data_IF_867320549732
#
_entry.id   IF_867320549732
#
_cell.length_a   1.000
_cell.length_b   1.000
_cell.length_c   1.000
_cell.angle_alpha   90.00
_cell.angle_beta   90.00
_cell.angle_gamma   90.00
#
_symmetry.space_group_name_H-M   'P 1'
#
loop_
_entity.id
_entity.type
_entity.pdbx_description
1 polymer ?
#
# COMPACT_ATOMS: atom_id res chain seq x y z
N UNK A 1 -9.36 -11.63 -19.98
CA UNK A 1 -9.26 -10.27 -19.07
C UNK A 1 -7.94 -9.85 -18.66
N UNK A 2 -7.33 -10.73 -17.07
CA UNK A 2 -6.26 -10.32 -16.77
C UNK A 2 -5.22 -10.24 -17.77
N UNK A 3 -4.71 -11.37 -18.57
CA UNK A 3 -4.18 -11.23 -20.03
C UNK A 3 -3.66 -9.69 -20.53
N UNK A 4 -5.09 -9.74 -20.54
CA UNK A 4 -5.58 -8.64 -21.92
C UNK A 4 -5.25 -6.96 -21.22
N UNK A 5 -5.55 -6.84 -20.18
CA UNK A 5 -5.00 -5.54 -19.26
C UNK A 5 -3.63 -5.98 -18.71
N UNK A 6 -3.43 -7.10 -18.75
CA UNK A 6 -1.58 -6.47 -18.65
C UNK A 6 -1.04 -5.77 -19.70
N UNK A 7 -1.48 -5.88 -20.78
CA UNK A 7 -0.87 -5.29 -22.41
C UNK A 7 -1.06 -3.98 -22.39
N UNK A 8 -2.73 -3.16 -21.98
CA UNK A 8 -3.31 -2.28 -21.89
C UNK A 8 -2.41 -1.35 -21.17
N UNK A 9 -2.11 -0.34 -22.15
CA UNK A 9 -1.02 0.62 -21.87
C UNK A 9 -2.40 2.03 -21.02
N UNK A 10 -3.61 1.58 -20.70
CA UNK A 10 -4.62 2.73 -20.11
C UNK A 10 -4.68 1.43 -19.46
N UNK A 11 -4.33 0.82 -18.61
CA UNK A 11 -4.63 -0.06 -17.21
C UNK A 11 -3.24 0.11 -16.32
N UNK A 12 -3.27 1.01 -14.81
CA UNK A 12 -1.85 1.26 -14.39
C UNK A 12 -2.53 -0.39 -13.01
N UNK A 13 -3.32 -0.19 -12.44
CA UNK A 13 -3.63 -1.26 -11.86
C UNK A 13 -4.64 -2.04 -12.33
N UNK A 14 -4.77 -3.92 -11.83
CA UNK A 14 -5.60 -4.52 -12.18
C UNK A 14 -6.08 -5.21 -10.79
N UNK A 15 -7.34 -5.03 -10.91
CA UNK A 15 -8.42 -5.32 -9.48
C UNK A 15 -9.27 -6.84 -9.84
N UNK A 16 -8.97 -7.72 -9.37
CA UNK A 16 -9.57 -8.72 -9.35
C UNK A 16 -10.68 -8.91 -7.85
N UNK A 17 -11.69 -9.23 -7.99
CA UNK A 17 -12.77 -10.33 -6.57
C UNK A 17 -12.78 -11.27 -7.32
N UNK A 18 -12.96 -12.17 -6.73
CA UNK A 18 -13.10 -14.02 -7.40
C UNK A 18 -13.71 -14.74 -5.91
N UNK A 19 -14.98 -15.27 -6.26
CA UNK A 19 -15.19 -16.35 -5.42
C UNK A 19 -14.63 -17.88 -5.46
N UNK A 20 -13.97 -17.56 -6.55
CA UNK A 20 -13.65 -19.00 -7.01
C UNK A 20 -13.20 -19.19 -8.48
N UNK A 21 -12.42 -20.26 -9.15
CA UNK A 21 -11.92 -20.35 -10.66
C UNK A 21 -12.28 -21.60 -11.41
N UNK A 22 -12.88 -21.79 -12.17
CA UNK A 22 -12.05 -23.47 -12.92
C UNK A 22 -10.86 -23.10 -13.48
N UNK A 23 -10.47 -22.71 -13.92
CA UNK A 23 -9.51 -22.18 -14.03
C UNK A 23 -7.85 -21.74 -13.87
N UNK A 24 -7.98 -22.32 -12.76
CA UNK A 24 -7.17 -21.82 -11.66
C UNK A 24 -5.41 -21.60 -12.24
N UNK A 25 -5.09 -22.79 -12.93
CA UNK A 25 -3.54 -22.58 -13.46
C UNK A 25 -3.52 -21.23 -14.59
N UNK A 26 -4.40 -21.14 -15.31
CA UNK A 26 -4.33 -20.41 -16.63
C UNK A 26 -4.83 -18.94 -15.81
N UNK A 27 -5.47 -18.57 -14.53
CA UNK A 27 -5.44 -17.15 -13.65
C UNK A 27 -4.24 -17.09 -13.33
N UNK A 28 -3.51 -17.90 -12.74
CA UNK A 28 -2.22 -17.67 -12.31
C UNK A 28 -1.25 -17.47 -13.26
N UNK A 29 -1.15 -18.00 -14.46
CA UNK A 29 -0.43 -18.31 -15.40
C UNK A 29 -0.57 -16.42 -16.11
N UNK A 30 -1.86 -16.04 -16.18
CA UNK A 30 -1.98 -14.82 -16.61
C UNK A 30 -1.43 -13.34 -15.38
N UNK A 31 -2.11 -13.74 -14.15
CA UNK A 31 -1.69 -13.33 -12.73
C UNK A 31 0.29 -12.49 -13.10
N UNK A 32 0.91 -14.04 -13.40
CA UNK A 32 2.14 -13.62 -13.03
C UNK A 32 2.36 -13.22 -14.34
N UNK A 33 1.88 -13.12 -15.27
CA UNK A 33 2.24 -12.64 -16.78
C UNK A 33 1.76 -10.76 -17.22
N UNK A 34 0.83 -10.53 -15.74
CA UNK A 34 0.82 -9.25 -16.04
C UNK A 34 1.62 -8.46 -14.40
N UNK A 35 1.34 -9.33 -13.40
CA UNK A 35 2.48 -8.73 -12.22
C UNK A 35 4.00 -8.30 -12.78
N UNK A 36 4.46 -9.25 -13.88
CA UNK A 36 5.70 -8.75 -14.14
C UNK A 36 5.65 -7.14 -14.68
N UNK A 37 4.88 -6.26 -14.78
CA UNK A 37 5.11 -5.18 -15.31
C UNK A 37 3.68 -4.18 -14.24
N UNK A 38 2.70 -4.56 -13.80
CA UNK A 38 1.60 -4.07 -13.44
C UNK A 38 1.14 -4.38 -11.75
N UNK A 39 0.60 -4.06 -10.98
CA UNK A 39 0.42 -4.50 -9.54
C UNK A 39 -0.99 -5.12 -9.87
N UNK A 40 -1.05 -6.26 -9.41
CA UNK A 40 -2.56 -7.31 -9.72
C UNK A 40 -2.91 -7.77 -8.44
N UNK A 41 -4.35 -6.77 -7.78
CA UNK A 41 -4.62 -6.91 -6.69
C UNK A 41 -5.64 -8.07 -6.36
N UNK A 42 -5.87 -8.72 -5.69
CA UNK A 42 -6.80 -9.91 -5.63
C UNK A 42 -7.68 -9.82 -4.31
N UNK A 43 -8.71 -9.65 -4.85
CA UNK A 43 -9.89 -10.50 -2.96
C UNK A 43 -10.80 -11.03 -3.22
N UNK A 44 -10.58 -11.91 -2.39
CA UNK A 44 -10.82 -13.58 -2.80
C UNK A 44 -12.19 -13.77 -1.53
N UNK A 45 -13.86 -13.91 -1.97
CA UNK A 45 -14.53 -14.17 -1.83
C UNK A 45 -14.82 -16.06 -0.99
N UNK A 46 -15.38 -15.91 0.07
CA UNK A 46 -15.27 -17.27 0.98
C UNK A 46 -13.92 -18.01 1.23
N UNK A 47 -12.77 -17.13 1.78
CA UNK A 47 -11.57 -17.25 2.90
C UNK A 47 -11.67 -18.36 3.92
N UNK A 48 -13.19 -18.22 4.38
CA UNK A 48 -13.80 -18.58 5.67
C UNK A 48 -14.38 -19.71 5.65
N UNK A 49 -14.58 -20.80 6.40
CA UNK A 49 -15.39 -21.52 6.66
C UNK A 49 -17.24 -21.48 5.92
N UNK A 50 -17.86 -20.24 6.98
CA UNK A 50 -19.02 -19.69 6.94
C UNK A 50 -18.77 -19.22 5.29
N UNK A 51 -17.57 -18.38 5.24
CA UNK A 51 -17.51 -17.58 3.56
C UNK A 51 -17.66 -18.99 2.32
N UNK A 52 -17.18 -20.21 2.32
CA UNK A 52 -17.36 -21.20 1.98
C UNK A 52 -18.56 -21.52 1.56
N UNK A 53 -19.35 -21.57 2.55
CA UNK A 53 -20.97 -22.40 2.39
C UNK A 53 -21.99 -21.46 1.83
N UNK A 54 -21.46 -19.94 1.70
CA UNK A 54 -22.39 -19.25 1.16
C UNK A 54 -22.10 -18.79 -0.16
N UNK A 55 -20.45 -19.12 -0.70
CA UNK A 55 -19.70 -19.10 -2.17
C UNK A 55 -20.73 -20.92 -2.78
N UNK A 56 -20.74 -21.44 -1.83
CA UNK A 56 -21.24 -22.65 -2.29
C UNK A 56 -22.84 -22.57 -2.53
N UNK A 57 -23.67 -22.03 -1.60
CA UNK A 57 -25.26 -21.99 -1.84
C UNK A 57 -25.35 -20.25 -2.82
N UNK A 58 -24.50 -20.15 -3.08
CA UNK A 58 -24.55 -19.02 -4.02
C UNK A 58 -24.61 -19.15 -5.30
N UNK A 59 -23.25 -20.04 -5.37
CA UNK A 59 -23.02 -20.72 -7.02
C UNK A 59 -23.31 -21.92 -7.76
N UNK A 60 -23.13 -22.77 -6.58
CA UNK A 60 -23.55 -24.10 -6.81
C UNK A 60 -22.35 -24.53 -7.04
N UNK A 61 -20.92 -23.87 -6.54
CA UNK A 61 -19.66 -24.35 -6.69
C UNK A 61 -18.86 -24.41 -5.44
N UNK A 62 -18.18 -25.72 -5.41
CA UNK A 62 -17.24 -25.79 -3.81
C UNK A 62 -16.30 -24.33 -4.13
N UNK A 63 -16.54 -23.79 -2.82
CA UNK A 63 -15.25 -22.77 -2.92
C UNK A 63 -13.69 -23.42 -2.48
N UNK A 64 -12.80 -23.62 -3.11
CA UNK A 64 -11.64 -23.92 -2.62
C UNK A 64 -10.82 -23.48 -1.47
N UNK A 65 -9.79 -23.78 -1.32
CA UNK A 65 -8.73 -23.56 -0.10
C UNK A 65 -8.83 -22.07 -0.25
N UNK A 66 -9.13 -20.85 0.72
CA UNK A 66 -8.84 -19.88 0.72
C UNK A 66 -6.74 -19.47 1.13
N UNK A 67 -6.14 -19.91 1.47
CA UNK A 67 -4.96 -20.39 1.77
C UNK A 67 -4.51 -20.97 0.49
N UNK A 68 -4.93 -21.85 0.14
CA UNK A 68 -3.54 -22.70 -1.19
C UNK A 68 -3.81 -21.33 -2.32
N UNK A 69 -5.07 -20.81 -2.28
CA UNK A 69 -5.37 -19.61 -3.22
C UNK A 69 -4.58 -18.07 -3.32
N UNK A 70 -4.61 -18.18 -2.24
CA UNK A 70 -3.80 -16.99 -1.54
C UNK A 70 -1.95 -17.34 -1.32
N UNK A 71 -1.78 -18.72 -1.67
CA UNK A 71 -0.10 -19.02 -1.84
C UNK A 71 -0.11 -19.31 -2.99
N UNK A 72 -0.95 -19.57 -4.24
CA UNK A 72 -0.88 -19.51 -5.50
C UNK A 72 -0.65 -18.05 -6.21
N UNK A 73 -1.40 -16.98 -5.86
CA UNK A 73 -1.27 -15.36 -6.06
C UNK A 73 -0.37 -14.92 -5.42
N UNK A 74 0.23 -15.07 -4.66
CA UNK A 74 1.61 -14.50 -4.12
C UNK A 74 3.04 -15.26 -4.69
N UNK A 75 2.73 -16.43 -4.92
CA UNK A 75 4.00 -16.98 -6.09
C UNK A 75 3.42 -16.64 -7.50
N UNK A 76 2.32 -15.94 -7.90
CA UNK A 76 2.82 -15.14 -9.27
C UNK A 76 2.82 -14.13 -8.61
N UNK A 77 2.86 -13.10 -7.55
CA UNK A 77 3.48 -11.96 -7.76
C UNK A 77 2.20 -11.44 -8.28
N UNK A 78 0.45 -11.39 -7.54
CA UNK A 78 0.16 -10.79 -6.97
C UNK A 78 -0.08 -10.95 -5.88
N UNK A 79 -0.96 -9.57 -5.53
CA UNK A 79 -1.32 -9.37 -4.00
C UNK A 79 -2.71 -9.72 -3.76
N UNK A 80 -2.77 -10.40 -2.82
CA UNK A 80 -3.77 -10.68 -1.90
C UNK A 80 -4.01 -9.81 -1.03
N UNK A 81 -5.52 -9.08 -0.88
CA UNK A 81 -6.09 -8.08 -0.07
C UNK A 81 -7.17 -9.19 0.66
N UNK A 82 -7.31 -8.11 2.07
CA UNK A 82 -8.29 -8.60 2.71
C UNK A 82 -10.00 -8.23 2.91
N UNK A 83 -9.85 -7.16 2.46
CA UNK A 83 -10.78 -6.36 2.60
C UNK A 83 -11.35 -5.45 0.99
N UNK A 84 -12.35 -5.21 1.10
CA UNK A 84 -12.89 -4.02 0.07
C UNK A 84 -11.85 -2.84 0.24
N UNK A 85 -11.91 -2.33 1.63
CA UNK A 85 -11.02 -1.08 1.75
C UNK A 85 -9.93 -1.38 1.27
N UNK A 86 -9.84 -1.56 2.11
CA UNK A 86 -8.03 -2.51 1.50
C UNK A 86 -7.66 -2.62 0.01
N UNK A 87 -8.36 -3.16 -0.60
CA UNK A 87 -8.70 -3.45 -2.31
C UNK A 87 -8.45 -1.75 -2.55
N UNK A 88 -9.47 -0.75 -2.37
CA UNK A 88 -9.59 0.36 -3.14
C UNK A 88 -8.73 1.22 -2.83
N UNK A 89 -7.81 1.11 -1.35
CA UNK A 89 -6.98 1.78 -0.83
C UNK A 89 -5.67 1.85 -1.81
N UNK A 90 -5.35 0.45 -1.90
CA UNK A 90 -4.24 -0.50 -2.86
C UNK A 90 -4.53 0.01 -4.09
N UNK A 91 -5.70 -0.07 -4.45
CA UNK A 91 -5.60 0.33 -6.28
C UNK A 91 -5.51 1.99 -6.21
N UNK A 92 -5.94 2.52 -5.46
CA UNK A 92 -5.68 3.93 -5.08
C UNK A 92 -4.28 4.68 -5.21
N UNK A 93 -3.60 4.01 -4.16
CA UNK A 93 -2.00 3.94 -4.05
C UNK A 93 -1.63 3.64 -5.90
N UNK A 94 -1.44 2.16 -6.03
CA UNK A 94 -0.62 1.92 -7.39
C UNK A 94 -0.87 2.48 -8.96
N UNK A 95 -2.01 3.36 -8.59
CA UNK A 95 -2.93 4.01 -9.72
C UNK A 95 -2.07 5.43 -9.60
N UNK A 96 -1.89 6.05 -8.38
CA UNK A 96 -1.50 7.35 -8.27
C UNK A 96 -0.03 7.68 -7.93
N UNK A 97 0.75 6.69 -7.18
CA UNK A 97 2.03 6.65 -7.12
C UNK A 97 3.25 6.16 -7.78
N UNK A 98 4.21 6.51 -7.76
CA UNK A 98 5.26 5.89 -8.29
C UNK A 98 5.35 4.69 -7.68
N UNK A 99 6.14 3.44 -7.03
CA UNK A 99 6.67 2.16 -6.55
C UNK A 99 7.83 2.39 -6.23
N UNK A 100 7.34 2.92 -4.85
CA UNK A 100 9.01 3.09 -3.93
C UNK A 100 9.69 2.36 -4.35
N UNK A 101 11.28 2.94 -3.85
CA UNK A 101 12.84 2.08 -4.51
C UNK A 101 13.10 1.34 -3.16
N UNK A 102 12.40 1.84 -2.71
CA UNK A 102 12.74 0.77 -0.92
C UNK A 102 11.94 1.06 0.46
N UNK A 103 12.44 0.45 0.94
CA UNK A 103 11.33 0.54 1.93
C UNK A 103 11.21 1.35 3.21
N UNK A 104 12.44 2.48 3.26
CA UNK A 104 12.34 3.39 3.87
C UNK A 104 11.70 4.73 3.73
N UNK A 105 10.76 4.87 4.76
CA UNK A 105 9.64 6.01 4.71
C UNK A 105 9.49 6.94 5.56
N UNK A 106 9.43 8.16 5.44
CA UNK A 106 9.21 9.26 6.21
C UNK A 106 7.33 9.88 6.31
N UNK A 107 7.38 9.77 7.65
CA UNK A 107 6.24 10.27 8.13
C UNK A 107 5.86 11.69 8.32
N UNK A 108 5.39 12.38 8.11
CA UNK A 108 5.13 13.89 8.35
C UNK A 108 3.53 14.15 8.78
N UNK A 109 3.45 14.39 9.83
CA UNK A 109 2.06 14.88 10.81
C UNK A 109 1.83 15.78 11.37
N UNK A 110 0.32 16.05 11.32
CA UNK A 110 0.17 17.15 12.39
C UNK A 110 -0.75 17.05 13.74
N UNK A 111 -0.32 15.37 13.87
CA UNK A 111 -0.45 14.60 15.03
C UNK A 111 0.20 13.45 15.29
N UNK A 112 0.56 13.86 16.74
CA UNK A 112 1.42 12.64 17.35
C UNK A 112 0.64 11.32 17.56
N UNK A 113 -0.70 10.94 17.37
CA UNK A 113 -1.55 9.67 18.22
C UNK A 113 -1.35 9.48 16.25
N UNK A 114 -1.66 10.51 14.87
CA UNK A 114 -1.71 9.40 14.22
C UNK A 114 -0.13 9.11 13.69
N UNK A 115 0.77 9.64 13.72
CA UNK A 115 2.27 9.31 13.57
C UNK A 115 2.74 7.53 14.78
N UNK A 116 2.08 7.78 15.79
CA UNK A 116 2.06 6.48 16.18
C UNK A 116 1.49 5.40 15.48
N UNK A 117 -0.01 5.61 15.25
CA UNK A 117 -0.77 4.43 14.12
C UNK A 117 0.16 3.76 13.29
N UNK A 118 0.80 5.49 12.40
CA UNK A 118 1.12 4.95 11.39
C UNK A 118 2.46 4.41 11.47
N UNK A 119 3.63 4.50 12.17
CA UNK A 119 4.59 4.02 13.02
C UNK A 119 4.65 2.44 12.80
N UNK A 120 3.19 2.22 13.86
CA UNK A 120 2.90 0.77 13.95
C UNK A 120 2.67 0.18 12.71
N UNK A 121 1.44 0.78 12.05
CA UNK A 121 1.54 0.08 10.87
C UNK A 121 2.51 0.11 9.68
N UNK A 122 3.47 0.61 9.86
CA UNK A 122 4.37 0.62 8.75
C UNK A 122 5.29 -0.42 9.23
N UNK A 123 5.70 -0.48 10.52
CA UNK A 123 6.58 -1.41 11.11
C UNK A 123 6.14 -3.09 10.75
N UNK A 124 4.78 -3.11 11.09
CA UNK A 124 3.66 -4.56 10.86
C UNK A 124 3.84 -4.52 9.22
N UNK A 125 3.86 -3.82 8.21
CA UNK A 125 4.29 -4.30 6.88
C UNK A 125 5.52 -3.56 6.18
N UNK A 126 6.74 -4.09 7.23
CA UNK A 126 8.21 -4.15 7.29
C UNK A 126 8.62 -3.33 6.42
N UNK A 127 8.05 -1.85 6.53
CA UNK A 127 8.75 -0.32 5.94
C UNK A 127 9.93 0.11 7.41
N UNK A 128 10.74 0.45 7.07
CA UNK A 128 11.76 1.27 8.03
C UNK A 128 11.84 2.73 8.18
N UNK A 129 11.22 3.13 9.21
CA UNK A 129 10.62 4.67 9.00
C UNK A 129 12.71 5.84 9.65
N UNK A 130 12.88 6.23 8.25
CA UNK A 130 14.40 6.73 7.82
C UNK A 130 14.63 7.57 9.15
N UNK A 131 15.77 7.40 9.80
CA UNK A 131 16.87 8.52 10.50
C UNK A 131 17.13 9.78 9.81
N UNK A 132 16.68 10.60 10.20
CA UNK A 132 17.14 12.26 9.12
C UNK A 132 18.37 12.55 10.04
N UNK A 133 19.40 12.76 8.77
CA UNK A 133 20.99 13.36 9.13
C UNK A 133 20.56 14.41 9.79
N UNK A 134 22.04 14.69 10.45
CA UNK A 134 22.24 16.32 10.77
C UNK A 134 21.88 17.42 9.49
N UNK A 135 22.42 17.00 8.41
CA UNK A 135 21.68 18.10 7.65
C UNK A 135 20.26 18.37 7.41
N UNK A 136 19.18 17.39 7.51
CA UNK A 136 18.54 17.57 7.38
C UNK A 136 17.47 17.88 8.32
N UNK A 137 18.07 17.72 9.59
CA UNK A 137 17.59 18.07 10.75
C UNK A 137 17.91 19.63 10.99
N UNK A 138 19.08 20.29 11.05
CA UNK A 138 19.47 21.97 10.75
C UNK A 138 18.71 22.67 9.43
N UNK A 139 18.41 21.94 8.44
CA UNK A 139 17.36 22.42 7.44
C UNK A 139 16.03 22.49 7.93
N UNK A 140 15.46 21.48 8.83
CA UNK A 140 14.02 21.65 9.33
C UNK A 140 13.99 22.82 10.11
N UNK A 141 14.87 22.63 11.05
CA UNK A 141 14.93 23.86 12.26
C UNK A 141 14.80 25.15 11.50
N UNK A 142 15.51 25.37 10.46
CA UNK A 142 15.55 26.78 9.77
C UNK A 142 14.13 27.11 9.22
N UNK A 143 13.67 26.33 8.52
CA UNK A 143 12.25 25.85 7.63
C UNK A 143 11.11 26.24 8.37
N UNK A 144 11.05 25.27 10.19
CA UNK A 144 9.99 25.51 10.71
C UNK A 144 10.00 25.65 12.05
N UNK A 145 9.19 26.11 12.51
CA UNK A 145 9.30 26.54 14.67
C UNK A 145 9.57 25.67 15.24
N UNK A 146 10.56 25.96 16.26
CA UNK A 146 11.43 25.20 17.37
C UNK A 146 10.16 23.98 18.13
N UNK A 147 9.10 24.52 18.12
CA UNK A 147 8.23 23.63 18.65
C UNK A 147 7.72 21.79 17.99
N UNK A 148 8.53 21.92 16.91
CA UNK A 148 7.93 21.07 16.17
C UNK A 148 9.24 19.56 16.41
N UNK A 149 8.68 18.49 15.94
CA UNK A 149 9.00 17.71 16.75
C UNK A 149 10.49 17.02 15.39
N UNK A 150 11.25 17.35 15.16
CA UNK A 150 12.34 17.08 13.68
C UNK A 150 13.16 15.89 14.05
N UNK A 151 12.17 14.66 14.03
CA UNK A 151 12.46 12.90 14.16
C UNK A 151 11.50 12.47 12.90
N UNK A 152 11.90 10.59 12.49
CA UNK A 152 10.52 10.19 11.62
C UNK A 152 9.77 9.64 13.43
N UNK A 153 8.22 9.89 12.96
CA UNK A 153 7.83 10.66 12.52
C UNK A 153 8.17 12.51 12.45
N UNK A 154 7.77 13.10 11.78
CA UNK A 154 8.10 14.73 11.67
C UNK A 154 6.77 15.12 11.88
N UNK A 155 6.50 15.23 13.51
CA UNK A 155 5.67 16.42 14.15
C UNK A 155 5.57 17.37 13.96
N UNK A 156 4.43 18.27 12.91
CA UNK A 156 4.16 19.42 12.82
C UNK A 156 3.37 20.24 13.29
N UNK A 157 2.82 19.27 14.92
CA UNK A 157 1.62 19.87 15.66
C UNK A 157 0.38 19.89 14.94
N UNK A 158 -0.34 20.16 16.25
CA UNK A 158 -1.75 21.04 15.50
C UNK A 158 -2.03 22.23 14.60
N UNK A 159 -0.73 22.87 15.15
CA UNK A 159 -0.38 24.30 14.00
C UNK A 159 -0.55 24.06 12.74
N UNK A 160 -0.14 23.36 12.15
CA UNK A 160 -0.04 23.08 10.58
C UNK A 160 -1.21 22.83 10.34
N UNK A 161 -2.46 22.53 10.86
CA UNK A 161 -3.91 22.63 10.33
C UNK A 161 -4.29 24.26 10.48
N UNK A 162 -3.40 25.07 11.17
CA UNK A 162 -4.20 26.45 10.99
C UNK A 162 -3.07 26.90 9.98
N UNK A 163 -1.51 26.73 9.65
CA UNK A 163 -0.78 26.97 9.10
C UNK A 163 -0.29 25.55 7.83
N UNK A 164 -1.13 25.81 7.00
CA UNK A 164 -0.34 24.70 5.83
C UNK A 164 0.66 25.11 5.14
N UNK A 165 1.05 25.85 5.19
CA UNK A 165 2.77 26.21 4.84
C UNK A 165 3.99 25.46 5.95
N UNK A 166 3.73 24.66 6.75
CA UNK A 166 4.38 23.77 7.13
C UNK A 166 4.55 22.42 7.05
N UNK A 167 3.26 21.98 5.98
CA UNK A 167 3.42 20.72 5.52
C UNK A 167 4.01 20.87 4.21
N UNK A 168 4.46 22.40 3.43
CA UNK A 168 5.21 21.99 1.82
C UNK A 168 6.79 22.66 2.87
N UNK A 169 6.74 23.49 3.94
CA UNK A 169 8.70 23.46 4.17
C UNK A 169 9.17 21.96 4.41
N UNK A 170 8.04 21.52 5.12
CA UNK A 170 8.69 19.96 5.67
C UNK A 170 9.15 18.83 4.47
N UNK A 171 7.79 19.03 3.50
CA UNK A 171 8.12 18.21 2.44
C UNK A 171 9.04 18.49 1.50
N UNK A 172 9.12 20.05 0.78
CA UNK A 172 10.50 20.29 0.42
C UNK A 172 11.61 19.90 1.00
N UNK A 173 12.19 19.90 2.11
CA UNK A 173 13.25 19.88 2.84
C UNK A 173 13.17 18.28 2.53
N UNK A 174 12.35 17.15 2.91
CA UNK A 174 12.27 16.02 2.82
C UNK A 174 12.34 14.83 1.43
N UNK A 175 11.40 15.43 0.79
CA UNK A 175 11.73 15.10 -0.87
C UNK A 175 13.18 15.40 -0.87
N UNK A 176 14.04 16.70 -0.74
CA UNK A 176 15.13 17.20 -1.36
C UNK A 176 16.43 16.04 -0.65
N UNK A 177 15.91 15.41 0.50
CA UNK A 177 17.38 14.99 1.52
C UNK A 177 17.60 13.45 0.72
N UNK A 178 16.63 13.10 0.65
CA UNK A 178 16.73 11.62 -0.34
C UNK A 178 16.98 10.63 0.28
N UNK A 179 16.72 11.12 1.67
CA UNK A 179 16.46 10.00 2.91
C UNK A 179 15.59 8.69 2.83
N UNK A 180 14.27 9.29 2.34
CA UNK A 180 13.28 8.06 2.04
C UNK A 180 12.71 7.72 0.62
N UNK A 181 12.17 6.62 0.76
CA UNK A 181 12.05 6.30 -1.06
C UNK A 181 10.28 6.33 -1.13
N UNK A 182 9.73 6.71 0.32
CA UNK A 182 8.22 7.14 0.25
C UNK A 182 8.14 8.18 1.18
#
# INVERSE_FOLDING_TARGET
LVSWLGGDEGTRVIVVYTEGTDEGRKLMKAVRGASASKPVLILKGGKTEAGRKAVLAHTGSLAGSGEVFEAAVSQSGGICVESLEELLDAAKAFSMLPVPRGPNLLVVTSSGGAGILSSDASEKAGLTLSALSRETVDRLNDALPDYCILRNPLDLTGNALTEPGMYRDALEVALESGEADM
#
